data_IF_800066402286
#
_entry.id   IF_800066402286
#
_cell.length_a   1.000
_cell.length_b   1.000
_cell.length_c   1.000
_cell.angle_alpha   90.00
_cell.angle_beta   90.00
_cell.angle_gamma   90.00
#
_symmetry.space_group_name_H-M   'P 1'
#
loop_
_entity.id
_entity.type
_entity.pdbx_description
1 polymer ?
#
# COMPACT_ATOMS: atom_id res chain seq x y z
N UNK A 1 -7.70 -27.23 32.00
CA UNK A 1 -8.03 -26.27 30.79
C UNK A 1 -8.30 -24.76 31.40
N UNK A 2 -7.48 -23.96 31.17
CA UNK A 2 -8.07 -22.33 31.00
C UNK A 2 -9.14 -21.82 30.30
N UNK A 3 -10.63 -21.96 31.01
CA UNK A 3 -11.39 -22.26 30.34
C UNK A 3 -11.77 -20.50 29.80
N UNK A 4 -11.60 -19.48 29.09
CA UNK A 4 -11.90 -18.30 28.39
C UNK A 4 -13.57 -18.86 28.11
N UNK A 5 -14.15 -17.61 28.42
CA UNK A 5 -15.70 -17.33 27.49
C UNK A 5 -15.64 -16.95 26.97
N UNK A 6 -16.61 -16.93 25.75
CA UNK A 6 -16.68 -16.75 24.36
C UNK A 6 -16.64 -14.96 24.51
N UNK A 7 -16.92 -14.50 24.98
CA UNK A 7 -17.01 -13.14 25.05
C UNK A 7 -15.77 -12.35 25.26
N UNK A 8 -15.11 -13.09 26.40
CA UNK A 8 -13.59 -12.91 26.82
C UNK A 8 -12.38 -13.18 24.86
N UNK A 9 -13.04 -13.51 24.62
CA UNK A 9 -12.16 -14.74 23.33
C UNK A 9 -12.61 -13.25 22.69
N UNK A 10 -13.89 -12.51 21.89
CA UNK A 10 -14.30 -12.21 21.23
C UNK A 10 -13.35 -10.61 21.55
N UNK A 11 -13.34 -10.08 23.01
CA UNK A 11 -12.61 -8.74 23.01
C UNK A 11 -10.74 -9.07 22.61
N UNK A 12 -10.28 -10.29 22.84
CA UNK A 12 -9.30 -10.06 22.48
C UNK A 12 -8.58 -10.12 21.14
N UNK A 13 -9.72 -10.98 20.59
CA UNK A 13 -9.56 -10.88 19.02
C UNK A 13 -9.82 -9.62 18.46
N UNK A 14 -10.66 -8.42 18.96
CA UNK A 14 -10.56 -7.31 18.35
C UNK A 14 -9.22 -6.40 18.79
N UNK A 15 -8.28 -6.71 19.68
CA UNK A 15 -7.22 -6.30 19.78
C UNK A 15 -5.81 -6.56 18.60
N UNK A 16 -5.79 -5.26 17.73
CA UNK A 16 -4.77 -5.65 16.70
C UNK A 16 -3.35 -5.27 16.83
N UNK A 17 -1.84 -5.93 16.43
CA UNK A 17 -0.66 -5.82 16.82
C UNK A 17 -0.25 -4.47 17.11
N UNK A 18 -0.64 -3.76 16.23
CA UNK A 18 0.36 -2.24 16.34
C UNK A 18 -0.06 -1.56 17.67
N UNK A 19 -1.10 -1.58 18.09
CA UNK A 19 -1.97 -1.18 19.69
C UNK A 19 -2.05 -2.18 21.00
N UNK A 20 -0.95 -3.53 20.30
CA UNK A 20 -0.88 -4.20 21.51
C UNK A 20 0.69 -3.50 21.41
N UNK A 21 0.99 -4.05 20.48
CA UNK A 21 3.18 -3.76 20.66
C UNK A 21 3.48 -2.26 20.99
N UNK A 22 3.05 -0.94 20.64
CA UNK A 22 2.54 0.23 21.21
C UNK A 22 2.15 0.35 22.77
N UNK A 23 1.81 -0.53 23.02
CA UNK A 23 1.14 0.00 24.28
C UNK A 23 2.62 -1.49 25.15
N UNK A 24 2.90 -2.46 25.21
CA UNK A 24 3.87 -3.03 25.40
C UNK A 24 5.32 -2.69 25.49
N UNK A 25 5.30 -2.48 24.34
CA UNK A 25 7.10 -2.63 23.47
C UNK A 25 6.84 -1.48 22.78
N UNK A 26 6.87 -0.09 22.48
CA UNK A 26 7.20 1.07 21.74
C UNK A 26 7.93 1.31 21.46
N UNK A 27 9.37 0.78 21.46
CA UNK A 27 11.00 0.57 20.73
C UNK A 27 10.62 -0.48 20.06
N UNK A 28 9.79 -1.18 20.38
CA UNK A 28 10.10 -2.39 18.85
C UNK A 28 9.13 -2.09 17.57
N UNK A 29 8.33 -0.89 18.02
CA UNK A 29 7.71 -0.42 16.65
C UNK A 29 8.37 0.50 15.85
N UNK A 30 8.68 0.34 14.47
CA UNK A 30 9.64 1.06 13.70
C UNK A 30 8.86 1.50 12.60
N UNK A 31 8.78 2.44 12.42
CA UNK A 31 8.06 3.19 11.58
C UNK A 31 8.40 3.18 9.93
N UNK A 32 7.86 2.55 9.10
CA UNK A 32 8.46 2.35 7.68
C UNK A 32 8.20 2.94 6.34
N UNK A 33 7.28 2.70 5.91
CA UNK A 33 6.68 4.17 4.67
C UNK A 33 5.18 4.01 4.99
N UNK A 34 4.58 4.87 4.76
CA UNK A 34 2.84 5.05 3.93
C UNK A 34 1.74 4.30 4.67
N UNK A 35 2.20 4.76 6.12
CA UNK A 35 1.38 3.66 7.37
C UNK A 35 1.88 2.39 7.44
N UNK A 36 2.79 1.84 7.16
CA UNK A 36 3.47 0.47 7.54
C UNK A 36 4.49 0.79 8.30
N UNK A 37 4.31 -0.30 9.55
CA UNK A 37 5.26 -0.30 10.66
C UNK A 37 6.19 -1.93 10.34
N UNK A 38 7.31 -1.50 11.10
CA UNK A 38 7.90 -2.94 11.48
C UNK A 38 8.67 -3.30 12.54
N UNK A 39 8.99 -4.71 13.08
CA UNK A 39 9.35 -4.97 14.62
C UNK A 39 10.93 -4.67 14.23
N UNK A 40 11.75 -4.18 15.26
CA UNK A 40 12.96 -3.96 15.58
C UNK A 40 13.97 -5.24 15.21
N UNK A 41 13.15 -6.20 15.99
CA UNK A 41 13.98 -7.60 16.04
C UNK A 41 13.64 -8.54 14.43
N UNK A 42 12.35 -7.93 13.73
CA UNK A 42 12.08 -8.86 12.42
C UNK A 42 11.63 -7.65 11.22
N UNK A 43 12.45 -7.21 10.55
CA UNK A 43 12.55 -6.34 9.27
C UNK A 43 11.52 -6.15 8.56
N UNK A 44 11.57 -7.89 8.22
CA UNK A 44 10.59 -8.61 7.45
C UNK A 44 9.20 -8.88 7.81
N UNK A 45 8.69 -8.21 9.16
CA UNK A 45 7.71 -8.57 9.56
C UNK A 45 6.71 -7.21 9.49
N UNK A 46 6.00 -6.99 8.80
CA UNK A 46 5.40 -5.68 8.15
C UNK A 46 3.79 -5.64 8.96
N UNK A 47 3.57 -4.45 9.39
CA UNK A 47 2.13 -4.38 10.18
C UNK A 47 1.40 -3.14 9.26
N UNK A 48 0.37 -3.38 8.84
CA UNK A 48 -0.70 -1.75 7.94
C UNK A 48 -1.91 -2.33 7.73
N UNK A 49 -2.73 -1.33 7.51
CA UNK A 49 -4.50 -1.66 8.10
C UNK A 49 -5.32 -2.82 8.99
N UNK A 50 -4.57 -2.88 10.19
CA UNK A 50 -4.78 -3.96 11.19
C UNK A 50 -4.78 -5.20 10.67
N UNK A 51 -3.68 -5.22 10.31
CA UNK A 51 -2.96 -6.56 9.52
C UNK A 51 -1.11 -6.96 9.58
N UNK A 52 -0.73 -7.76 9.23
CA UNK A 52 0.53 -8.09 9.96
C UNK A 52 1.05 -8.98 9.11
N UNK A 53 2.08 -9.22 8.72
CA UNK A 53 2.51 -9.89 7.56
C UNK A 53 4.39 -10.38 7.71
N UNK A 54 4.48 -11.42 8.17
CA UNK A 54 6.32 -11.91 8.62
C UNK A 54 6.93 -12.18 6.70
N UNK A 55 7.34 -11.62 6.03
CA UNK A 55 7.12 -12.15 4.58
C UNK A 55 8.77 -13.22 4.68
N UNK A 56 9.63 -13.33 4.89
CA UNK A 56 10.73 -14.07 5.35
C UNK A 56 10.04 -15.41 5.74
N UNK A 57 8.62 -15.89 6.66
CA UNK A 57 8.56 -16.84 7.06
C UNK A 57 7.12 -17.09 6.19
N UNK A 58 6.66 -16.35 5.57
CA UNK A 58 5.42 -16.80 4.80
C UNK A 58 3.89 -16.82 5.85
N UNK A 59 4.03 -16.44 7.31
CA UNK A 59 2.71 -16.54 7.92
C UNK A 59 2.35 -15.02 8.21
N UNK A 60 1.33 -14.85 8.50
CA UNK A 60 0.52 -13.38 8.70
C UNK A 60 -0.44 -13.49 9.49
N UNK A 61 -1.14 -12.54 9.57
CA UNK A 61 -2.51 -12.61 11.12
C UNK A 61 -3.12 -11.19 10.76
N UNK A 62 -4.65 -11.10 11.68
CA UNK A 62 -4.84 -9.93 12.35
C UNK A 62 -4.56 -9.49 13.19
N UNK A 63 -4.66 -10.49 14.48
CA UNK A 63 -5.02 -10.27 15.87
C UNK A 63 -3.41 -10.01 16.27
N UNK A 64 -3.33 -9.13 17.27
CA UNK A 64 -2.17 -9.64 18.42
C UNK A 64 -1.60 -11.10 18.49
N UNK A 65 -3.00 -11.54 19.28
CA UNK A 65 -3.17 -13.27 19.77
C UNK A 65 -2.86 -14.34 18.80
N UNK A 66 -2.53 -14.06 17.45
CA UNK A 66 -2.34 -14.82 16.40
C UNK A 66 -0.92 -14.64 16.01
N UNK A 67 -0.32 -13.23 16.23
CA UNK A 67 0.86 -12.86 16.86
C UNK A 67 2.22 -13.38 17.84
N UNK A 68 1.48 -13.75 18.96
CA UNK A 68 1.84 -14.27 20.13
C UNK A 68 2.08 -15.62 19.76
N UNK A 69 1.20 -16.46 19.01
CA UNK A 69 1.11 -17.80 18.87
C UNK A 69 2.18 -18.44 17.50
N UNK A 70 2.11 -17.21 17.00
CA UNK A 70 3.20 -17.66 15.39
C UNK A 70 4.44 -17.13 15.52
N UNK A 71 4.34 -15.74 16.40
CA UNK A 71 5.68 -15.18 15.90
C UNK A 71 6.85 -15.16 17.15
N UNK A 72 6.10 -15.47 18.73
CA UNK A 72 6.39 -15.67 19.75
C UNK A 72 6.65 -16.67 20.62
N UNK A 73 5.84 -17.67 19.73
CA UNK A 73 5.61 -19.12 20.19
C UNK A 73 5.19 -19.33 21.30
N UNK A 74 4.12 -18.19 21.82
CA UNK A 74 3.42 -18.56 23.06
C UNK A 74 2.32 -19.69 22.73
N UNK A 75 2.04 -20.60 23.70
CA UNK A 75 0.87 -20.84 24.06
C UNK A 75 -0.39 -20.43 23.65
N UNK A 76 -1.56 -20.55 23.51
CA UNK A 76 -2.57 -19.70 23.46
C UNK A 76 -3.00 -19.59 24.65
N UNK A 77 -2.86 -20.13 25.73
CA UNK A 77 -3.88 -19.56 27.04
C UNK A 77 -2.81 -18.97 27.60
N UNK A 78 -1.28 -18.64 27.60
CA UNK A 78 -0.43 -17.75 27.87
C UNK A 78 -0.26 -16.20 27.17
N UNK A 79 -1.03 -16.66 25.61
CA UNK A 79 -1.28 -15.23 24.97
C UNK A 79 -2.30 -14.76 25.40
N UNK A 80 -3.62 -15.55 25.64
CA UNK A 80 -4.95 -15.19 26.17
C UNK A 80 -4.66 -14.65 27.37
N UNK A 81 -4.00 -15.27 28.48
CA UNK A 81 -3.95 -14.59 29.78
C UNK A 81 -3.26 -12.79 29.75
N UNK A 82 -2.09 -12.80 28.66
CA UNK A 82 -1.72 -11.99 28.61
C UNK A 82 -2.33 -10.82 27.82
N UNK A 83 -2.98 -10.73 27.03
CA UNK A 83 -4.18 -9.62 25.83
C UNK A 83 -5.16 -9.68 27.85
N UNK A 84 -5.68 -10.53 28.54
CA UNK A 84 -6.73 -10.09 28.93
C UNK A 84 -6.10 -9.36 30.21
N UNK A 85 -5.05 -9.78 30.61
CA UNK A 85 -4.42 -8.53 31.60
C UNK A 85 -4.08 -7.47 31.03
N UNK A 86 -3.81 -7.70 29.66
CA UNK A 86 -3.83 -5.91 29.30
C UNK A 86 -4.95 -4.72 29.33
N UNK A 87 -6.24 -5.70 28.69
CA UNK A 87 -7.21 -5.16 28.58
C UNK A 87 -7.86 -4.85 30.08
N UNK A 88 -7.48 -5.45 30.91
CA UNK A 88 -7.69 -4.62 32.29
C UNK A 88 -6.91 -3.81 32.74
N UNK A 89 -5.42 -3.35 32.45
CA UNK A 89 -4.59 -2.15 32.91
C UNK A 89 -4.96 -0.99 31.90
N UNK A 90 -5.44 -1.35 30.65
CA UNK A 90 -5.62 0.04 29.95
C UNK A 90 -6.53 -0.46 29.05
N UNK A 91 -7.66 -0.30 28.55
CA UNK A 91 -8.59 -0.20 27.35
C UNK A 91 -8.36 0.33 26.16
N UNK A 92 -7.38 -0.60 25.40
CA UNK A 92 -6.49 -0.44 24.63
C UNK A 92 -7.40 0.98 23.43
N UNK A 93 -6.99 1.86 23.41
CA UNK A 93 -7.84 2.94 22.05
C UNK A 93 -7.47 2.23 21.27
N UNK A 94 -8.32 1.15 20.39
CA UNK A 94 -8.18 0.88 18.99
C UNK A 94 -7.79 1.17 18.38
N UNK A 95 -6.89 1.64 17.39
CA UNK A 95 -6.40 2.26 16.23
C UNK A 95 -7.31 1.91 14.80
N UNK A 96 -8.23 2.92 14.94
CA UNK A 96 -9.24 3.13 13.77
C UNK A 96 -7.86 2.73 12.38
N UNK A 97 -8.08 2.14 11.78
CA UNK A 97 -7.71 1.89 10.47
C UNK A 97 -8.30 2.62 9.49
N UNK A 98 -7.78 4.49 9.10
CA UNK A 98 -8.88 4.90 8.18
C UNK A 98 -8.64 3.62 6.85
N UNK A 99 -10.34 3.68 6.58
CA UNK A 99 -10.37 3.34 4.99
C UNK A 99 -9.01 4.36 4.40
N UNK A 100 -8.61 3.32 3.31
CA UNK A 100 -7.70 4.08 2.63
C UNK A 100 -8.75 4.95 1.58
N UNK A 101 -8.09 6.21 1.25
CA UNK A 101 -8.86 7.74 1.05
C UNK A 101 -9.10 6.48 -0.65
N UNK A 102 -9.92 6.39 -0.99
CA UNK A 102 -10.17 5.80 -2.67
C UNK A 102 -9.82 6.97 -3.30
N UNK A 103 -8.75 6.98 -4.08
CA UNK A 103 -8.47 7.59 -5.14
C UNK A 103 -9.50 7.87 -6.10
N UNK A 104 -10.62 8.58 -5.78
CA UNK A 104 -11.84 8.32 -6.92
C UNK A 104 -11.90 8.56 -8.59
N UNK A 105 -10.31 9.38 -8.51
CA UNK A 105 -10.47 9.83 -10.06
C UNK A 105 -8.86 10.27 -10.57
N UNK A 106 -8.77 9.18 -11.57
CA UNK A 106 -7.49 9.79 -12.60
C UNK A 106 -7.60 11.07 -13.22
N UNK A 107 -6.91 12.16 -12.50
CA UNK A 107 -6.45 13.42 -12.88
C UNK A 107 -5.60 12.68 -14.33
N UNK A 108 -5.81 13.25 -15.71
CA UNK A 108 -5.24 13.10 -16.87
C UNK A 108 -4.37 14.62 -16.94
N UNK A 109 -2.91 14.59 -17.77
CA UNK A 109 -2.66 15.59 -18.25
C UNK A 109 -3.10 16.48 -19.22
N UNK A 110 -3.19 17.45 -19.18
CA UNK A 110 -3.66 18.40 -20.03
C UNK A 110 -3.08 18.58 -21.32
N UNK A 111 -3.67 17.87 -22.76
CA UNK A 111 -3.26 17.88 -23.61
C UNK A 111 -2.88 19.55 -24.80
N UNK A 112 -1.75 18.86 -25.15
CA UNK A 112 -1.22 19.86 -26.16
C UNK A 112 -2.11 20.53 -27.49
N UNK A 113 -2.03 21.23 -27.97
CA UNK A 113 -2.57 21.12 -29.19
C UNK A 113 -1.85 20.76 -30.48
N UNK A 114 -0.83 20.17 -30.37
CA UNK A 114 -0.07 19.28 -31.67
C UNK A 114 0.64 18.50 -30.67
N UNK A 115 1.08 17.56 -31.54
CA UNK A 115 2.21 16.32 -30.98
C UNK A 115 3.24 16.30 -31.43
N UNK A 116 3.95 17.43 -31.87
CA UNK A 116 5.05 17.27 -33.04
C UNK A 116 6.50 17.37 -32.15
N UNK A 117 6.37 17.48 -30.77
CA UNK A 117 7.48 16.79 -29.67
C UNK A 117 7.55 15.64 -29.39
N UNK A 118 6.57 14.96 -29.22
CA UNK A 118 6.21 13.84 -28.44
C UNK A 118 6.40 12.75 -29.70
N UNK A 119 5.91 13.12 -30.63
CA UNK A 119 6.62 12.65 -32.11
C UNK A 119 8.10 12.55 -32.51
N UNK A 120 8.62 13.79 -32.64
CA UNK A 120 10.00 13.73 -32.95
C UNK A 120 10.32 13.15 -31.72
N UNK A 121 10.85 12.80 -30.63
CA UNK A 121 11.26 12.03 -29.23
C UNK A 121 10.83 10.77 -29.86
N UNK A 122 10.07 10.19 -29.96
CA UNK A 122 9.43 8.63 -30.35
C UNK A 122 10.33 8.31 -30.99
N UNK A 123 10.18 8.68 -32.69
CA UNK A 123 11.29 8.72 -33.56
C UNK A 123 12.60 8.62 -33.43
N UNK A 124 13.42 9.63 -33.08
CA UNK A 124 14.19 9.87 -32.31
C UNK A 124 15.10 8.46 -31.51
N UNK A 125 13.69 7.49 -30.62
CA UNK A 125 14.02 6.58 -29.94
C UNK A 125 14.11 5.19 -31.07
N UNK A 126 13.72 5.40 -32.35
CA UNK A 126 13.82 4.43 -33.29
C UNK A 126 12.10 3.76 -33.34
N UNK A 127 11.22 4.17 -32.37
CA UNK A 127 9.81 3.81 -33.05
C UNK A 127 9.06 4.07 -34.07
N UNK A 128 9.17 3.37 -35.44
CA UNK A 128 7.81 3.56 -36.54
C UNK A 128 7.18 4.90 -36.48
N UNK A 129 6.81 5.55 -36.99
CA UNK A 129 6.17 6.69 -37.36
C UNK A 129 4.36 6.14 -37.70
N UNK A 130 4.19 5.32 -38.44
CA UNK A 130 2.68 4.74 -38.69
C UNK A 130 2.41 4.12 -37.01
N UNK A 131 3.39 3.52 -36.34
CA UNK A 131 3.09 3.35 -34.80
C UNK A 131 2.77 4.42 -34.44
N UNK A 132 3.25 5.51 -34.02
CA UNK A 132 3.04 6.73 -33.48
C UNK A 132 1.80 6.82 -33.98
N UNK A 133 1.63 7.00 -35.24
CA UNK A 133 -0.01 7.75 -35.48
C UNK A 133 -0.97 7.38 -34.94
N UNK A 134 -1.03 5.74 -35.05
CA UNK A 134 -2.12 5.24 -34.79
C UNK A 134 -2.05 4.91 -32.93
N UNK A 135 -0.76 4.88 -32.36
CA UNK A 135 -1.29 5.33 -31.15
C UNK A 135 -1.69 6.45 -30.75
N UNK A 136 -1.12 8.08 -31.65
CA UNK A 136 -2.20 8.81 -31.26
C UNK A 136 -3.23 9.09 -31.73
N UNK A 137 -3.98 8.24 -32.85
CA UNK A 137 -5.40 8.21 -33.49
C UNK A 137 -6.11 7.34 -32.46
N UNK A 138 -5.56 6.24 -32.13
CA UNK A 138 -6.32 5.66 -30.93
C UNK A 138 -6.21 6.20 -28.91
N UNK A 139 -5.65 7.18 -28.87
CA UNK A 139 -5.32 8.45 -27.67
C UNK A 139 -4.57 7.44 -26.92
N UNK A 140 -3.30 6.48 -27.44
CA UNK A 140 -2.80 5.87 -26.62
C UNK A 140 -1.61 6.69 -26.05
N UNK A 141 -1.30 7.78 -26.61
CA UNK A 141 -0.12 8.69 -26.79
C UNK A 141 -0.36 10.22 -26.69
N UNK A 142 -0.37 10.94 -25.69
CA UNK A 142 -0.57 12.16 -26.39
C UNK A 142 0.90 13.35 -25.87
N UNK A 143 0.87 14.36 -26.72
CA UNK A 143 2.04 15.51 -26.05
C UNK A 143 1.19 16.38 -24.68
N UNK A 144 1.85 16.64 -23.51
CA UNK A 144 1.39 17.06 -22.54
C UNK A 144 1.54 18.70 -22.66
N UNK A 145 0.64 19.36 -22.33
CA UNK A 145 1.34 21.29 -22.74
C UNK A 145 1.58 21.87 -21.91
N UNK A 146 2.13 21.58 -20.83
CA UNK A 146 3.06 21.98 -19.51
C UNK A 146 4.38 21.91 -20.23
N UNK A 147 5.27 20.84 -21.01
CA UNK A 147 6.30 20.52 -20.53
C UNK A 147 6.59 20.18 -22.20
N UNK A 148 5.75 19.26 -22.99
CA UNK A 148 5.86 18.78 -24.20
C UNK A 148 6.52 17.56 -23.96
N UNK A 149 5.90 17.04 -22.95
CA UNK A 149 6.47 15.52 -22.72
C UNK A 149 5.14 14.44 -22.94
N UNK A 150 5.90 13.57 -22.87
CA UNK A 150 4.89 12.14 -24.05
C UNK A 150 3.93 11.58 -23.20
N UNK A 151 3.23 11.59 -22.84
CA UNK A 151 1.46 10.98 -21.81
C UNK A 151 1.54 9.35 -23.04
N UNK A 152 1.69 8.38 -21.97
CA UNK A 152 1.21 6.81 -22.74
C UNK A 152 0.06 6.49 -21.57
N UNK A 153 -0.68 5.96 -22.27
CA UNK A 153 -2.53 6.02 -21.62
C UNK A 153 -2.91 4.64 -21.70
N UNK A 154 -3.08 4.08 -20.49
CA UNK A 154 -3.54 2.73 -20.80
C UNK A 154 -5.47 2.60 -20.54
N UNK A 155 -6.05 2.00 -21.24
CA UNK A 155 -7.18 1.95 -21.39
C UNK A 155 -7.68 0.34 -20.59
N UNK A 156 -8.69 0.22 -20.61
CA UNK A 156 -9.31 -0.60 -19.79
C UNK A 156 -10.21 -1.39 -21.17
N UNK A 157 -10.60 -2.42 -21.28
CA UNK A 157 -11.59 -3.35 -22.49
C UNK A 157 -12.24 -2.84 -22.46
N UNK A 158 -13.18 -1.14 -22.13
CA UNK A 158 -14.36 -0.31 -22.53
C UNK A 158 -13.82 0.81 -22.99
N UNK A 159 -12.45 0.70 -23.37
CA UNK A 159 -12.13 2.25 -23.79
C UNK A 159 -11.63 3.55 -22.99
N UNK A 160 -12.08 2.85 -21.29
CA UNK A 160 -11.96 4.05 -20.64
C UNK A 160 -9.86 4.58 -19.91
N UNK A 161 -9.79 5.45 -19.89
CA UNK A 161 -8.27 5.52 -19.13
C UNK A 161 -8.36 5.35 -17.92
N UNK A 162 -7.74 4.11 -17.51
CA UNK A 162 -7.33 3.86 -16.59
C UNK A 162 -6.06 4.28 -16.47
N UNK A 163 -5.45 4.52 -16.65
CA UNK A 163 -3.56 4.95 -16.27
C UNK A 163 -2.64 5.92 -17.23
N UNK A 164 -2.49 6.80 -17.12
CA UNK A 164 -1.23 7.57 -17.55
C UNK A 164 0.18 7.34 -17.09
N UNK A 165 0.90 7.53 -17.78
CA UNK A 165 2.42 7.36 -17.53
C UNK A 165 2.92 8.77 -18.52
N UNK A 166 3.87 9.55 -17.70
CA UNK A 166 4.95 10.60 -18.49
C UNK A 166 6.27 10.02 -18.45
N UNK A 167 6.59 10.45 -19.60
CA UNK A 167 7.89 10.20 -20.04
C UNK A 167 8.83 11.87 -20.45
N UNK A 168 9.78 11.89 -20.12
CA UNK A 168 10.38 12.94 -20.25
C UNK A 168 10.85 13.04 -21.73
N UNK A 169 10.57 14.29 -22.61
CA UNK A 169 10.77 14.09 -23.77
C UNK A 169 12.03 15.00 -24.27
N UNK A 170 12.22 16.28 -23.49
CA UNK A 170 13.10 16.76 -23.13
C UNK A 170 14.27 16.65 -22.51
N UNK A 171 15.56 17.22 -22.48
CA UNK A 171 16.33 17.26 -20.89
C UNK A 171 16.16 18.11 -19.90
N UNK A 172 14.59 18.58 -19.81
CA UNK A 172 14.05 18.69 -18.75
C UNK A 172 14.01 18.19 -17.40
N UNK A 173 14.88 17.63 -15.94
CA UNK A 173 14.24 16.95 -15.35
C UNK A 173 12.85 16.83 -14.44
N UNK A 174 11.83 16.17 -14.69
CA UNK A 174 10.79 16.25 -13.91
C UNK A 174 10.99 16.09 -12.55
N UNK A 175 10.43 17.09 -12.07
CA UNK A 175 10.78 17.33 -10.75
C UNK A 175 9.12 17.17 -9.72
#
# INVERSE_FOLDING_TARGET
MAYFSPETIEKVKKIDLLTFLKATNPEEVVYFSRGTYCTRTHDSLKISNGMWYWFSRGIGGKTALEYLIQVEEYSFTEAMNLLTKQLEYAPTAFINYQDKVKVDKLIMPEKSDNNDKAKHYLISRGIDESIIQECIDNDLIYEQKSNGNVVFVGKDNNQHSRYAFIRGSNLSRYM
#
